data_IF_449952947663
#
_entry.id   IF_449952947663
#
_cell.length_a   1.000
_cell.length_b   1.000
_cell.length_c   1.000
_cell.angle_alpha   90.00
_cell.angle_beta   90.00
_cell.angle_gamma   90.00
#
_symmetry.space_group_name_H-M   'P 1'
#
loop_
_entity.id
_entity.type
_entity.pdbx_description
1 polymer ?
#
# COMPACT_ATOMS: atom_id res chain seq x y z
N UNK A 1 -19.46 11.30 44.86
CA UNK A 1 -19.11 11.07 46.55
C UNK A 1 -19.62 9.21 47.08
N UNK A 2 -18.86 8.67 46.43
CA UNK A 2 -19.25 7.50 47.75
C UNK A 2 -18.83 7.47 48.97
N UNK A 3 -18.74 6.20 49.84
CA UNK A 3 -19.50 4.62 49.98
C UNK A 3 -20.14 4.46 51.06
N UNK A 4 -20.64 3.47 51.22
CA UNK A 4 -19.89 2.36 51.76
C UNK A 4 -21.06 0.84 52.00
N UNK A 5 -20.84 -0.13 51.60
CA UNK A 5 -20.26 -1.20 51.98
C UNK A 5 -20.51 -2.40 52.95
N UNK A 6 -20.74 -3.55 52.35
CA UNK A 6 -20.97 -5.10 53.42
C UNK A 6 -22.25 -5.51 54.14
N UNK A 7 -22.24 -6.65 54.16
CA UNK A 7 -21.96 -7.78 54.91
C UNK A 7 -23.33 -8.74 55.21
N UNK A 8 -22.99 -10.40 55.26
CA UNK A 8 -23.33 -11.03 55.87
C UNK A 8 -25.04 -11.65 55.41
N UNK A 9 -24.90 -12.93 54.78
CA UNK A 9 -24.65 -14.10 55.15
C UNK A 9 -25.56 -15.04 56.42
N UNK A 10 -26.34 -15.59 56.22
CA UNK A 10 -27.27 -16.57 57.04
C UNK A 10 -28.55 -15.97 57.90
N UNK A 11 -29.23 -16.34 57.77
CA UNK A 11 -30.86 -16.30 58.80
C UNK A 11 -32.16 -17.02 57.41
N UNK A 12 -32.50 -17.74 57.64
CA UNK A 12 -32.93 -18.69 58.85
C UNK A 12 -33.57 -20.08 58.20
N UNK A 13 -33.38 -21.15 59.18
CA UNK A 13 -33.55 -22.31 59.57
C UNK A 13 -34.65 -22.67 60.34
N UNK A 14 -35.79 -22.94 60.03
CA UNK A 14 -36.44 -23.23 61.00
C UNK A 14 -37.83 -24.54 60.70
N UNK A 15 -37.84 -25.37 61.46
CA UNK A 15 -38.73 -26.50 61.73
C UNK A 15 -38.98 -27.64 61.23
N UNK A 16 -38.02 -28.53 61.37
CA UNK A 16 -38.52 -29.75 62.45
C UNK A 16 -39.73 -30.41 62.17
N UNK A 17 -39.22 -31.92 62.28
CA UNK A 17 -40.19 -33.34 62.18
C UNK A 17 -39.39 -34.36 62.19
N UNK A 18 -39.00 -34.71 62.61
CA UNK A 18 -37.97 -36.53 62.78
C UNK A 18 -38.92 -37.46 62.81
N UNK A 19 -38.98 -38.47 61.56
CA UNK A 19 -39.47 -39.94 62.60
C UNK A 19 -38.87 -40.94 61.26
N UNK A 20 -37.80 -41.51 61.75
CA UNK A 20 -37.58 -43.26 61.38
C UNK A 20 -37.64 -43.59 60.40
N UNK A 21 -36.43 -44.96 59.89
CA UNK A 21 -36.55 -45.81 59.15
C UNK A 21 -36.47 -47.11 59.73
N UNK A 22 -37.44 -48.03 58.49
CA UNK A 22 -37.33 -49.26 58.79
C UNK A 22 -37.01 -49.88 57.84
N UNK A 23 -35.25 -50.27 57.56
CA UNK A 23 -34.37 -51.24 56.83
C UNK A 23 -34.83 -52.75 56.08
N UNK A 24 -36.01 -53.04 56.26
CA UNK A 24 -36.32 -54.30 55.73
C UNK A 24 -36.62 -54.29 54.37
N UNK A 25 -37.15 -53.99 53.39
CA UNK A 25 -37.12 -53.30 52.44
C UNK A 25 -36.28 -53.18 51.18
N UNK A 26 -35.03 -53.63 51.31
CA UNK A 26 -34.16 -53.11 50.40
C UNK A 26 -33.54 -54.60 49.30
N UNK A 27 -33.99 -55.13 49.52
CA UNK A 27 -33.20 -56.30 48.89
C UNK A 27 -33.82 -56.74 48.00
N UNK A 28 -35.31 -57.02 47.55
CA UNK A 28 -36.18 -56.77 46.09
C UNK A 28 -36.12 -55.68 45.09
N UNK A 29 -35.35 -54.77 45.69
CA UNK A 29 -35.29 -53.60 44.63
C UNK A 29 -34.08 -53.52 44.04
N UNK A 30 -33.21 -54.13 44.36
CA UNK A 30 -31.67 -54.31 43.58
C UNK A 30 -31.35 -54.91 42.68
N UNK A 31 -32.33 -55.57 41.86
CA UNK A 31 -32.21 -56.60 40.98
C UNK A 31 -33.13 -56.41 39.68
N UNK A 32 -34.45 -55.34 40.00
CA UNK A 32 -34.66 -54.49 39.05
C UNK A 32 -33.73 -53.21 38.29
N UNK A 33 -33.05 -52.83 39.38
CA UNK A 33 -31.92 -51.62 39.18
C UNK A 33 -30.88 -51.75 37.94
N UNK A 34 -30.38 -53.26 38.13
CA UNK A 34 -29.44 -53.34 37.88
C UNK A 34 -29.53 -53.97 36.15
N UNK A 35 -30.62 -54.40 35.68
CA UNK A 35 -31.48 -54.80 34.55
C UNK A 35 -31.55 -53.53 33.57
N UNK A 36 -31.83 -52.23 34.51
CA UNK A 36 -32.03 -51.05 33.60
C UNK A 36 -30.25 -50.54 33.23
N UNK A 37 -29.33 -50.72 34.33
CA UNK A 37 -28.25 -50.12 33.73
C UNK A 37 -27.42 -50.22 32.62
N UNK A 38 -27.75 -51.59 32.16
CA UNK A 38 -27.18 -52.77 31.15
C UNK A 38 -27.95 -51.99 29.45
N UNK A 39 -28.87 -51.38 29.45
CA UNK A 39 -29.51 -50.83 28.18
C UNK A 39 -28.96 -49.52 27.85
N UNK A 40 -28.46 -48.63 28.99
CA UNK A 40 -28.21 -47.14 29.22
C UNK A 40 -26.92 -46.69 28.10
N UNK A 41 -25.80 -47.87 28.83
CA UNK A 41 -24.65 -47.09 28.34
C UNK A 41 -24.36 -47.64 26.65
N UNK A 42 -24.59 -48.50 25.87
CA UNK A 42 -24.51 -49.28 24.52
C UNK A 42 -25.40 -47.72 23.87
N UNK A 43 -26.32 -47.15 24.39
CA UNK A 43 -26.42 -46.03 23.52
C UNK A 43 -26.06 -44.81 23.68
N UNK A 44 -25.61 -44.05 25.13
CA UNK A 44 -24.78 -43.01 25.18
C UNK A 44 -23.40 -43.40 24.39
N UNK A 45 -22.78 -44.45 24.40
CA UNK A 45 -21.61 -44.25 23.34
C UNK A 45 -21.77 -44.37 21.71
N UNK A 46 -22.83 -45.06 20.98
CA UNK A 46 -23.16 -44.50 19.78
C UNK A 46 -23.70 -43.27 19.75
N UNK A 47 -24.33 -42.36 20.99
CA UNK A 47 -24.56 -41.14 20.66
C UNK A 47 -23.10 -40.17 21.16
N UNK A 48 -22.33 -40.22 21.45
CA UNK A 48 -20.91 -39.31 22.01
C UNK A 48 -20.21 -39.50 20.50
N UNK A 49 -20.18 -40.44 19.84
CA UNK A 49 -19.86 -41.15 18.45
C UNK A 49 -20.10 -39.99 17.30
N UNK A 50 -21.32 -39.81 17.26
CA UNK A 50 -22.02 -39.08 16.66
C UNK A 50 -22.04 -37.58 16.58
N UNK A 51 -21.66 -37.21 17.87
CA UNK A 51 -21.63 -35.86 17.98
C UNK A 51 -19.99 -35.63 18.02
N UNK A 52 -19.08 -36.01 17.93
CA UNK A 52 -17.29 -36.07 18.24
C UNK A 52 -17.30 -35.94 16.15
N UNK A 53 -18.13 -36.45 14.96
CA UNK A 53 -18.18 -36.34 13.81
C UNK A 53 -18.59 -35.22 13.52
N UNK A 54 -19.60 -34.88 13.65
CA UNK A 54 -20.43 -33.59 13.63
C UNK A 54 -19.51 -32.12 13.66
N UNK A 55 -18.73 -32.05 15.13
CA UNK A 55 -17.99 -30.97 15.68
C UNK A 55 -16.78 -30.78 14.78
N UNK A 56 -16.24 -31.75 14.01
CA UNK A 56 -14.98 -31.96 13.12
C UNK A 56 -15.00 -31.24 12.09
N UNK A 57 -16.86 -32.10 11.29
CA UNK A 57 -16.71 -31.46 10.34
C UNK A 57 -17.20 -29.72 10.10
N UNK A 58 -17.69 -29.39 11.53
CA UNK A 58 -18.05 -27.90 11.41
C UNK A 58 -16.73 -27.14 11.48
N UNK A 59 -15.77 -27.70 12.90
CA UNK A 59 -14.74 -26.64 12.64
C UNK A 59 -13.58 -26.94 11.43
N UNK A 60 -13.89 -27.82 10.72
CA UNK A 60 -13.12 -28.44 9.08
C UNK A 60 -13.77 -27.13 8.32
N UNK A 61 -15.47 -27.05 7.99
CA UNK A 61 -16.14 -26.25 7.44
C UNK A 61 -15.41 -24.36 7.79
N UNK A 62 -15.57 -24.46 8.97
CA UNK A 62 -15.17 -23.50 9.96
C UNK A 62 -13.79 -22.65 9.33
N UNK A 63 -13.08 -23.41 8.88
CA UNK A 63 -11.66 -23.39 9.20
C UNK A 63 -12.00 -22.96 7.00
N UNK A 64 -12.46 -23.65 6.29
CA UNK A 64 -12.95 -23.18 5.09
C UNK A 64 -13.02 -22.11 5.10
N UNK A 65 -14.18 -21.94 5.60
CA UNK A 65 -14.50 -20.08 5.77
C UNK A 65 -13.81 -19.48 5.80
N UNK A 66 -12.83 -19.32 6.86
CA UNK A 66 -11.87 -18.53 7.43
C UNK A 66 -10.99 -18.30 6.29
N UNK A 67 -10.50 -19.53 5.85
CA UNK A 67 -9.29 -19.13 4.64
C UNK A 67 -9.66 -18.55 3.79
N UNK A 68 -11.55 -18.86 2.84
CA UNK A 68 -11.52 -18.13 1.74
C UNK A 68 -12.23 -16.63 2.35
N UNK A 69 -12.58 -16.52 3.54
CA UNK A 69 -12.21 -14.83 3.53
C UNK A 69 -11.37 -14.09 3.88
N UNK A 70 -10.18 -14.86 4.22
CA UNK A 70 -8.94 -14.55 3.70
C UNK A 70 -8.24 -14.15 2.49
N UNK A 71 -8.53 -15.02 1.59
CA UNK A 71 -8.02 -15.19 0.21
C UNK A 71 -8.91 -13.96 -0.34
N UNK A 72 -10.21 -13.89 0.19
CA UNK A 72 -10.99 -13.27 -0.70
C UNK A 72 -10.72 -11.74 0.02
N UNK A 73 -9.93 -11.98 0.88
CA UNK A 73 -9.54 -9.95 1.59
C UNK A 73 -8.45 -9.31 1.45
N UNK A 74 -7.66 -10.69 0.98
CA UNK A 74 -6.41 -10.21 -0.04
C UNK A 74 -5.95 -9.91 -1.30
N UNK A 75 -7.40 -10.80 -1.98
CA UNK A 75 -7.90 -10.23 -3.44
C UNK A 75 -8.27 -9.46 -3.78
N UNK A 76 -9.35 -9.00 -2.54
CA UNK A 76 -9.60 -7.65 -2.74
C UNK A 76 -8.72 -6.06 -2.33
N UNK A 77 -7.80 -6.68 -1.28
CA UNK A 77 -7.00 -5.63 -0.98
C UNK A 77 -6.02 -5.53 -2.07
N UNK A 78 -6.01 -6.57 -2.91
CA UNK A 78 -4.50 -6.22 -4.58
C UNK A 78 -5.84 -5.29 -5.08
N UNK A 79 -6.92 -5.57 -5.22
CA UNK A 79 -7.70 -4.98 -6.64
C UNK A 79 -8.19 -3.87 -5.99
N UNK A 80 -8.19 -3.42 -4.48
CA UNK A 80 -8.18 -2.08 -3.75
C UNK A 80 -6.95 -1.17 -4.10
N UNK A 81 -5.87 -1.92 -4.16
CA UNK A 81 -4.51 -1.39 -4.78
C UNK A 81 -4.54 -0.89 -6.41
N UNK A 82 -5.69 -1.81 -6.75
CA UNK A 82 -5.41 -1.53 -8.36
C UNK A 82 -6.20 -0.29 -8.71
N UNK A 83 -7.50 0.09 -7.88
CA UNK A 83 -8.85 1.11 -7.96
C UNK A 83 -8.18 2.51 -7.04
N UNK A 84 -6.80 2.82 -6.99
CA UNK A 84 -6.26 3.65 -6.93
C UNK A 84 -5.90 4.66 -8.04
N UNK A 85 -5.65 4.09 -9.14
CA UNK A 85 -5.82 4.74 -11.06
C UNK A 85 -7.86 5.03 -10.86
N UNK A 86 -7.99 5.71 -10.13
CA UNK A 86 -8.95 6.67 -10.43
C UNK A 86 -9.16 7.37 -11.74
N UNK A 87 -8.21 7.41 -12.41
CA UNK A 87 -8.45 8.57 -14.07
C UNK A 87 -8.30 7.48 -15.11
N UNK A 88 -9.76 7.31 -15.35
CA UNK A 88 -9.82 6.96 -16.97
C UNK A 88 -11.18 6.91 -17.45
N UNK A 89 -11.06 8.16 -17.75
CA UNK A 89 -12.10 8.53 -18.75
C UNK A 89 -11.99 8.26 -19.57
N UNK A 90 -12.47 7.08 -20.63
CA UNK A 90 -11.99 6.90 -21.85
C UNK A 90 -13.21 7.42 -22.90
N UNK A 91 -13.46 8.33 -23.20
CA UNK A 91 -14.24 8.22 -24.02
C UNK A 91 -14.09 7.43 -25.43
N UNK A 92 -14.95 6.39 -25.87
CA UNK A 92 -14.21 5.44 -27.25
C UNK A 92 -15.09 6.47 -27.87
N UNK A 93 -14.27 7.00 -28.72
CA UNK A 93 -14.09 7.40 -30.10
C UNK A 93 -12.98 7.94 -30.74
N UNK A 94 -11.86 7.25 -31.06
CA UNK A 94 -11.79 6.97 -32.73
C UNK A 94 -11.14 5.66 -33.25
N UNK A 95 -11.10 4.84 -34.01
CA UNK A 95 -10.62 3.62 -34.23
C UNK A 95 -10.22 4.44 -35.84
N UNK A 96 -8.63 4.56 -36.11
CA UNK A 96 -8.23 4.12 -37.48
C UNK A 96 -6.49 4.21 -37.16
N UNK A 97 -6.17 3.12 -38.08
CA UNK A 97 -5.24 3.22 -38.78
C UNK A 97 -3.64 4.14 -38.26
N UNK A 98 -2.46 3.16 -38.20
CA UNK A 98 -2.06 2.65 -39.24
C UNK A 98 -0.10 2.25 -38.75
N UNK A 99 0.29 1.04 -39.65
CA UNK A 99 1.47 0.60 -39.82
C UNK A 99 2.58 0.52 -38.84
N UNK A 100 3.45 0.03 -38.26
CA UNK A 100 4.37 -1.17 -38.66
C UNK A 100 5.41 0.02 -39.52
N UNK A 101 6.67 -0.39 -38.87
CA UNK A 101 7.75 -0.72 -39.47
C UNK A 101 8.69 -1.23 -38.39
N UNK A 102 9.64 -2.17 -38.62
CA UNK A 102 10.73 -3.16 -37.97
C UNK A 102 11.43 -2.09 -38.68
N UNK A 103 12.95 -2.71 -37.80
CA UNK A 103 14.12 -2.74 -38.40
C UNK A 103 15.26 -2.69 -36.92
N UNK A 104 16.13 -3.88 -36.95
CA UNK A 104 17.26 -4.24 -36.39
C UNK A 104 18.45 -3.42 -36.54
N UNK A 105 19.46 -2.88 -35.39
CA UNK A 105 20.52 -3.13 -34.86
C UNK A 105 21.70 -3.83 -34.21
N UNK A 106 22.91 -3.79 -34.82
CA UNK A 106 23.35 -5.28 -34.15
C UNK A 106 24.63 -4.99 -32.67
N UNK A 107 24.44 -5.90 -31.92
CA UNK A 107 25.26 -5.75 -31.22
C UNK A 107 26.66 -6.17 -31.52
N UNK A 108 27.60 -4.88 -30.76
CA UNK A 108 29.31 -5.06 -30.71
C UNK A 108 29.77 -5.46 -29.61
N UNK A 109 29.89 -6.76 -29.53
CA UNK A 109 31.16 -6.96 -28.70
C UNK A 109 32.62 -6.63 -29.16
N UNK A 110 33.63 -6.54 -28.18
CA UNK A 110 34.54 -6.16 -28.51
C UNK A 110 35.89 -5.93 -27.52
N UNK A 111 36.77 -6.98 -27.02
CA UNK A 111 37.81 -6.48 -25.28
C UNK A 111 38.78 -6.36 -26.14
N UNK A 112 39.63 -5.37 -25.86
CA UNK A 112 41.13 -5.44 -25.53
C UNK A 112 41.83 -3.76 -25.38
N UNK A 113 42.55 -3.80 -24.17
CA UNK A 113 43.70 -3.49 -23.47
C UNK A 113 44.55 -2.77 -24.62
N UNK A 114 44.94 -1.59 -24.08
CA UNK A 114 46.39 -1.24 -24.03
C UNK A 114 46.53 0.38 -24.48
N UNK A 115 46.87 1.21 -23.37
CA UNK A 115 48.32 2.34 -23.55
C UNK A 115 48.37 3.95 -22.74
N UNK A 116 48.64 3.57 -21.55
CA UNK A 116 48.77 4.54 -20.42
C UNK A 116 50.07 5.82 -21.18
N UNK A 117 49.24 6.92 -20.98
CA UNK A 117 49.85 8.35 -21.35
C UNK A 117 50.26 9.13 -20.11
N UNK A 118 50.89 10.06 -19.39
CA UNK A 118 50.34 10.64 -17.72
C UNK A 118 50.38 11.51 -18.41
N UNK A 119 48.93 12.10 -18.51
CA UNK A 119 48.45 13.43 -18.68
C UNK A 119 47.92 13.77 -16.61
N UNK A 120 48.47 14.81 -16.53
CA UNK A 120 48.51 15.80 -15.05
C UNK A 120 47.22 15.74 -14.95
N UNK A 121 46.94 14.66 -14.05
CA UNK A 121 45.34 15.09 -12.96
C UNK A 121 45.37 15.84 -12.67
N UNK A 122 44.42 17.03 -12.95
CA UNK A 122 43.65 17.96 -12.20
C UNK A 122 42.61 16.97 -11.50
N UNK A 123 42.66 17.14 -10.09
CA UNK A 123 41.94 16.30 -8.95
C UNK A 123 40.78 16.74 -9.39
N UNK A 124 40.31 16.22 -10.28
CA UNK A 124 38.84 15.89 -10.26
C UNK A 124 38.00 15.02 -8.75
N UNK A 125 37.10 14.98 -7.74
CA UNK A 125 36.81 14.54 -6.87
C UNK A 125 36.53 12.80 -7.80
N UNK A 126 36.71 11.61 -6.99
CA UNK A 126 35.99 10.79 -8.20
C UNK A 126 34.27 10.66 -7.63
N UNK A 127 33.79 10.56 -8.94
CA UNK A 127 32.34 10.30 -8.95
C UNK A 127 31.51 9.34 -7.57
N UNK A 128 31.74 10.13 -6.64
CA UNK A 128 31.06 9.70 -5.39
C UNK A 128 29.92 8.57 -5.64
N UNK A 129 29.18 7.48 -5.54
CA UNK A 129 28.26 6.94 -5.84
C UNK A 129 27.42 7.04 -7.04
N UNK A 130 27.27 5.48 -7.38
CA UNK A 130 25.79 5.50 -7.82
C UNK A 130 24.62 6.32 -7.57
N UNK A 131 24.55 7.86 -7.62
CA UNK A 131 23.20 8.84 -7.16
C UNK A 131 22.92 8.74 -8.83
N UNK A 132 21.40 8.83 -8.22
CA UNK A 132 20.11 9.77 -9.03
C UNK A 132 20.39 10.64 -9.53
N UNK A 133 21.02 11.37 -11.30
CA UNK A 133 20.98 12.67 -11.16
C UNK A 133 20.25 13.51 -10.56
N UNK A 134 20.66 14.31 -10.35
CA UNK A 134 19.47 15.77 -9.62
C UNK A 134 18.99 16.50 -10.84
N UNK A 135 17.86 16.71 -10.62
CA UNK A 135 16.84 17.45 -11.47
C UNK A 135 17.72 19.01 -11.87
N UNK A 136 17.94 19.24 -12.96
CA UNK A 136 18.29 20.52 -13.45
C UNK A 136 17.07 21.50 -12.91
N UNK A 137 17.66 22.88 -13.18
CA UNK A 137 16.25 23.92 -13.04
C UNK A 137 15.55 24.26 -14.58
N UNK A 138 16.19 23.86 -15.60
CA UNK A 138 15.07 23.81 -16.60
C UNK A 138 14.37 22.29 -16.69
N UNK A 139 14.97 20.90 -15.93
CA UNK A 139 14.13 19.93 -15.73
C UNK A 139 13.04 20.08 -14.48
N UNK A 140 12.71 20.69 -13.42
CA UNK A 140 12.28 21.12 -12.91
C UNK A 140 10.87 22.75 -13.46
N UNK A 141 11.69 23.23 -13.77
CA UNK A 141 10.55 23.71 -14.77
C UNK A 141 9.86 23.21 -15.84
N UNK A 142 10.26 21.95 -16.72
CA UNK A 142 9.66 21.38 -16.95
C UNK A 142 8.25 20.25 -16.54
N UNK A 143 8.37 20.01 -15.43
CA UNK A 143 7.99 19.05 -14.31
C UNK A 143 6.72 20.22 -14.13
N UNK A 144 7.14 21.00 -13.46
CA UNK A 144 5.89 22.39 -13.23
C UNK A 144 4.66 22.61 -14.64
N UNK A 145 5.49 22.86 -15.76
CA UNK A 145 4.80 23.19 -16.89
C UNK A 145 3.87 21.81 -17.55
N UNK A 146 4.46 20.62 -17.21
CA UNK A 146 4.02 19.38 -17.40
C UNK A 146 2.27 19.62 -16.66
N UNK A 147 2.75 19.76 -15.41
CA UNK A 147 1.66 19.46 -14.10
C UNK A 147 0.56 20.29 -13.90
N UNK A 148 1.05 21.02 -14.72
CA UNK A 148 -0.15 22.34 -14.76
C UNK A 148 0.06 23.95 -15.39
N UNK A 149 0.99 23.90 -16.53
CA UNK A 149 1.53 24.60 -17.35
C UNK A 149 2.29 26.15 -16.69
N UNK A 150 3.08 25.59 -15.23
CA UNK A 150 3.39 26.45 -14.38
C UNK A 150 2.19 27.61 -13.95
N UNK A 151 1.11 27.34 -13.57
CA UNK A 151 -0.25 27.86 -13.00
C UNK A 151 -0.32 26.87 -11.79
N UNK A 152 -0.13 28.02 -10.63
CA UNK A 152 -0.62 27.46 -9.30
C UNK A 152 -1.95 26.64 -9.45
N UNK A 153 -2.27 25.57 -8.71
CA UNK A 153 -3.42 24.63 -8.63
C UNK A 153 -3.68 24.49 -7.06
N UNK A 154 -5.11 24.51 -7.38
CA UNK A 154 -5.85 24.13 -6.25
C UNK A 154 -6.04 22.11 -6.83
N UNK A 155 -6.20 21.46 -5.15
CA UNK A 155 -5.87 19.61 -5.69
C UNK A 155 -7.48 19.70 -4.59
N UNK A 156 -8.20 18.71 -5.21
CA UNK A 156 -9.45 18.16 -3.96
C UNK A 156 -9.48 16.92 -3.92
N UNK A 157 -8.83 16.64 -2.75
CA UNK A 157 -8.43 15.30 -1.93
C UNK A 157 -9.73 14.62 -1.08
N UNK A 158 -10.11 13.58 -1.65
CA UNK A 158 -11.07 13.04 -1.14
C UNK A 158 -11.19 12.76 0.43
N UNK A 159 -12.36 13.42 1.08
CA UNK A 159 -12.50 13.15 2.53
C UNK A 159 -12.04 14.63 2.87
N UNK A 160 -11.24 15.47 2.09
CA UNK A 160 -10.50 16.78 2.68
C UNK A 160 -10.68 18.01 1.92
N UNK A 161 -11.03 19.08 2.34
CA UNK A 161 -11.05 20.59 1.79
C UNK A 161 -10.23 20.73 0.51
N UNK A 162 -10.99 21.26 -0.06
CA UNK A 162 -9.87 21.87 -1.33
C UNK A 162 -8.64 22.74 -0.80
N UNK A 163 -7.30 22.23 -1.31
CA UNK A 163 -5.89 23.00 -0.24
C UNK A 163 -5.31 23.48 -1.65
N UNK A 164 -4.06 24.73 -1.77
CA UNK A 164 -3.19 24.40 -2.95
C UNK A 164 -2.35 23.42 -2.66
N UNK A 165 -1.67 22.96 -3.80
CA UNK A 165 -0.98 22.24 -4.19
C UNK A 165 0.55 22.80 -5.40
N UNK A 166 0.50 23.58 -5.38
CA UNK A 166 1.49 24.48 -6.43
C UNK A 166 1.29 24.09 -7.60
N UNK A 167 2.24 24.76 -8.45
CA UNK A 167 2.50 24.43 -9.86
C UNK A 167 3.17 23.36 -10.23
N UNK A 168 3.94 22.41 -8.90
CA UNK A 168 4.13 21.34 -9.24
C UNK A 168 2.92 19.73 -8.71
N UNK A 169 1.75 20.53 -8.54
CA UNK A 169 0.76 19.77 -8.05
C UNK A 169 0.77 18.77 -6.96
N UNK A 170 1.78 18.99 -5.92
CA UNK A 170 2.05 18.21 -5.16
C UNK A 170 1.19 17.95 -4.20
N UNK A 171 0.82 16.43 -4.23
CA UNK A 171 -0.31 16.07 -3.21
C UNK A 171 1.01 15.02 -1.82
N UNK A 172 -0.26 15.39 -0.79
CA UNK A 172 0.23 15.41 0.80
C UNK A 172 0.90 13.87 0.68
N UNK A 173 0.58 12.79 0.14
CA UNK A 173 1.61 11.59 0.06
C UNK A 173 2.81 11.72 -0.89
N UNK A 174 2.75 12.62 -1.94
CA UNK A 174 4.51 13.03 -2.58
C UNK A 174 4.96 13.99 -1.33
N UNK A 175 4.53 14.98 -0.95
CA UNK A 175 5.03 15.72 0.11
C UNK A 175 5.70 14.89 1.14
N UNK A 176 4.85 14.02 2.14
CA UNK A 176 5.16 12.91 3.48
C UNK A 176 6.52 12.28 2.74
N UNK A 177 6.35 11.64 1.21
CA UNK A 177 7.51 10.91 1.02
C UNK A 177 8.70 11.54 0.98
N UNK A 178 8.70 12.63 0.35
CA UNK A 178 10.09 13.91 0.21
C UNK A 178 10.45 13.66 1.49
N UNK A 179 9.16 14.28 2.89
CA UNK A 179 10.13 14.62 3.97
C UNK A 179 11.30 13.73 4.66
N UNK A 180 11.24 12.83 4.15
CA UNK A 180 12.33 11.68 4.71
C UNK A 180 13.55 11.72 4.41
N UNK A 181 14.00 12.89 3.12
CA UNK A 181 14.75 13.09 3.32
C UNK A 181 15.57 14.89 3.74
N UNK A 182 14.20 15.33 3.93
CA UNK A 182 14.27 16.96 4.11
C UNK A 182 14.65 17.04 5.58
N UNK A 183 15.72 18.49 5.90
CA UNK A 183 15.56 18.52 7.04
C UNK A 183 14.61 18.72 8.25
N UNK A 184 14.32 18.30 9.27
CA UNK A 184 13.20 18.23 10.45
C UNK A 184 13.09 19.43 10.83
N UNK A 185 13.95 19.78 10.50
CA UNK A 185 13.98 21.52 11.43
C UNK A 185 13.41 22.79 10.10
N UNK A 186 13.14 22.22 8.94
CA UNK A 186 13.06 22.78 7.56
C UNK A 186 10.99 22.82 8.03
N UNK A 187 10.96 24.25 8.74
CA UNK A 187 9.66 24.18 9.52
C UNK A 187 8.77 24.60 7.68
N UNK A 188 9.57 25.48 7.13
CA UNK A 188 8.19 25.34 5.88
C UNK A 188 8.07 24.33 5.11
N UNK A 189 8.74 23.59 5.01
CA UNK A 189 9.32 22.05 4.37
C UNK A 189 7.75 21.71 4.86
N UNK A 190 8.03 21.43 6.52
CA UNK A 190 7.14 20.81 7.07
C UNK A 190 5.59 20.93 7.09
N UNK A 191 5.19 21.99 6.74
CA UNK A 191 4.14 22.82 6.65
C UNK A 191 3.87 23.01 5.14
N UNK A 192 2.81 21.60 4.70
CA UNK A 192 2.45 21.38 3.42
C UNK A 192 1.70 22.64 2.45
N UNK A 193 0.74 22.94 3.24
CA UNK A 193 -0.22 24.11 3.11
C UNK A 193 0.76 25.45 1.95
N UNK A 194 1.61 26.24 3.23
CA UNK A 194 2.81 26.97 3.33
C UNK A 194 3.90 26.72 1.74
N UNK A 195 4.30 25.37 2.22
CA UNK A 195 5.26 25.23 1.06
C UNK A 195 4.98 24.90 -0.42
N UNK A 196 4.00 24.50 -0.36
CA UNK A 196 3.38 23.83 -2.06
C UNK A 196 3.13 25.30 -2.96
N UNK A 197 3.11 26.59 -1.97
CA UNK A 197 2.64 27.80 -2.64
C UNK A 197 4.24 28.86 -2.77
N UNK A 198 5.15 28.28 -1.89
CA UNK A 198 6.55 28.70 -2.14
C UNK A 198 7.05 28.43 -3.08
N UNK A 199 7.45 28.46 -4.28
CA UNK A 199 8.20 28.06 -5.51
C UNK A 199 10.04 27.61 -4.91
N UNK A 200 10.26 27.91 -4.24
CA UNK A 200 11.68 27.50 -3.54
C UNK A 200 11.34 26.03 -2.76
N UNK A 201 10.45 25.67 -1.31
CA UNK A 201 10.15 24.68 -1.20
C UNK A 201 9.36 23.96 -1.51
N UNK A 202 8.26 24.34 -2.54
CA UNK A 202 7.92 23.32 -3.37
C UNK A 202 9.00 22.56 -4.42
N UNK A 203 9.98 23.03 -5.21
CA UNK A 203 10.94 22.76 -5.69
C UNK A 203 11.99 21.80 -4.85
N UNK A 204 12.43 22.14 -3.68
CA UNK A 204 12.91 21.09 -2.65
C UNK A 204 12.42 20.02 -2.37
N UNK A 205 11.11 20.01 -2.21
CA UNK A 205 9.90 18.85 -1.89
C UNK A 205 9.98 17.66 -3.39
N UNK A 206 10.26 18.26 -4.72
CA UNK A 206 10.64 17.74 -5.56
C UNK A 206 11.91 16.97 -5.80
N UNK A 207 12.81 17.80 -5.66
CA UNK A 207 14.25 17.33 -5.29
C UNK A 207 14.33 16.35 -4.16
N UNK A 208 13.87 16.03 -3.50
CA UNK A 208 14.17 15.25 -2.10
C UNK A 208 13.14 14.16 -2.77
N UNK A 209 12.19 14.28 -3.43
CA UNK A 209 11.24 13.26 -4.50
C UNK A 209 12.22 12.41 -4.85
N UNK A 210 12.68 13.37 -6.21
CA UNK A 210 13.59 12.57 -7.37
C UNK A 210 14.90 11.45 -6.57
N UNK A 211 15.45 12.85 -5.55
CA UNK A 211 16.54 11.77 -4.90
C UNK A 211 15.63 10.10 -4.59
N UNK A 212 14.74 10.40 -3.84
CA UNK A 212 13.79 9.01 -3.49
C UNK A 212 13.67 8.08 -4.48
N UNK A 213 13.51 8.64 -5.16
CA UNK A 213 12.83 7.71 -6.20
C UNK A 213 13.31 7.98 -7.90
N UNK A 214 13.98 8.67 -8.23
CA UNK A 214 14.31 8.86 -9.74
C UNK A 214 15.69 7.98 -10.31
N UNK A 215 16.25 7.06 -9.60
CA UNK A 215 16.84 6.08 -9.88
C UNK A 215 16.49 4.86 -11.00
N UNK A 216 15.26 4.85 -11.82
CA UNK A 216 14.76 4.15 -12.52
C UNK A 216 14.42 4.94 -14.03
N UNK A 217 14.62 4.43 -15.15
CA UNK A 217 14.50 4.63 -16.62
C UNK A 217 12.73 4.55 -16.61
N UNK A 218 11.99 5.47 -16.62
CA UNK A 218 10.91 5.74 -16.63
C UNK A 218 9.92 6.02 -18.21
N UNK A 219 11.41 5.99 -19.39
CA UNK A 219 10.97 6.04 -20.72
C UNK A 219 11.02 4.75 -21.08
N UNK A 220 12.00 3.67 -20.51
CA UNK A 220 12.24 2.86 -21.02
C UNK A 220 13.19 2.70 -22.31
N UNK A 221 14.03 3.93 -22.59
CA UNK A 221 15.19 4.35 -23.28
C UNK A 221 16.36 3.62 -23.03
N UNK A 222 16.61 3.45 -21.95
CA UNK A 222 18.05 3.03 -21.52
C UNK A 222 18.22 4.19 -20.41
N UNK A 223 17.87 5.55 -20.32
CA UNK A 223 18.81 6.16 -19.75
C UNK A 223 17.72 6.57 -18.68
N UNK A 224 18.50 7.81 -17.52
CA UNK A 224 17.88 8.12 -16.75
C UNK A 224 18.32 9.67 -16.52
N UNK A 225 17.31 10.69 -17.41
CA UNK A 225 16.83 11.94 -17.95
C UNK A 225 15.95 12.12 -17.38
N UNK A 226 15.77 13.77 -18.07
CA UNK A 226 14.44 14.53 -17.51
C UNK A 226 13.68 14.33 -17.50
N UNK A 227 13.58 13.45 -18.56
CA UNK A 227 11.99 12.72 -19.17
C UNK A 227 11.22 11.96 -18.74
N UNK A 228 12.43 11.08 -17.66
CA UNK A 228 12.09 9.85 -16.71
C UNK A 228 11.38 10.69 -15.01
N UNK A 229 12.60 11.76 -15.03
CA UNK A 229 11.95 12.35 -13.49
C UNK A 229 10.61 13.56 -13.80
N UNK A 230 10.05 13.47 -15.21
CA UNK A 230 8.59 14.12 -15.06
C UNK A 230 7.89 13.02 -15.14
N UNK A 231 8.37 11.77 -15.87
CA UNK A 231 6.82 10.46 -15.67
C UNK A 231 7.30 10.08 -14.10
N UNK A 232 8.09 10.16 -13.58
CA UNK A 232 8.00 9.95 -11.87
C UNK A 232 7.06 10.54 -11.17
N UNK A 233 7.54 12.20 -11.85
CA UNK A 233 6.81 13.09 -10.69
C UNK A 233 4.85 12.90 -11.02
N UNK A 234 4.91 12.41 -12.18
CA UNK A 234 3.47 12.61 -12.61
C UNK A 234 2.84 11.14 -12.42
N UNK A 235 3.40 9.91 -12.12
CA UNK A 235 2.49 9.12 -11.94
C UNK A 235 3.25 8.46 -10.90
N UNK A 236 4.21 9.05 -9.56
CA UNK A 236 4.64 8.36 -8.84
C UNK A 236 5.82 7.22 -9.06
N UNK A 237 6.01 6.48 -7.93
CA UNK A 237 7.20 5.75 -7.93
C UNK A 237 6.59 3.78 -8.60
N UNK A 238 5.50 3.82 -8.53
CA UNK A 238 4.80 2.33 -9.02
C UNK A 238 4.07 3.21 -10.14
N UNK A 239 4.34 3.98 -10.80
CA UNK A 239 4.03 4.21 -12.12
C UNK A 239 5.12 4.70 -12.94
N UNK A 240 6.23 4.56 -12.17
CA UNK A 240 7.32 5.08 -13.64
C UNK A 240 7.18 4.20 -14.29
N UNK A 241 7.44 2.89 -14.54
CA UNK A 241 7.88 1.83 -15.76
C UNK A 241 6.42 1.56 -16.91
N UNK A 242 5.48 2.52 -16.15
CA UNK A 242 4.28 2.68 -17.21
C UNK A 242 4.40 3.13 -18.52
N UNK A 243 5.05 1.89 -19.83
CA UNK A 243 4.93 2.57 -21.20
C UNK A 243 3.95 3.26 -22.01
N UNK A 244 2.72 3.46 -21.03
CA UNK A 244 1.63 4.16 -21.96
C UNK A 244 2.15 5.87 -21.93
N UNK A 245 2.06 6.75 -22.45
CA UNK A 245 1.72 8.54 -22.78
C UNK A 245 1.16 8.89 -21.37
N UNK A 246 1.70 9.78 -20.82
CA UNK A 246 0.79 10.45 -20.41
C UNK A 246 -0.21 11.12 -20.88
N UNK A 247 -1.22 11.52 -19.79
CA UNK A 247 -2.40 12.04 -20.64
C UNK A 247 -2.13 13.22 -21.61
N UNK A 248 -3.00 13.26 -22.58
CA UNK A 248 -2.99 13.70 -24.17
C UNK A 248 -2.14 15.22 -23.91
N UNK A 249 -2.99 16.10 -22.62
CA UNK A 249 -2.43 17.61 -22.36
C UNK A 249 -0.97 17.39 -21.67
N UNK A 250 -0.47 16.37 -20.89
CA UNK A 250 0.57 16.64 -20.38
C UNK A 250 1.70 15.93 -21.27
N UNK A 251 1.19 15.11 -22.10
CA UNK A 251 2.52 14.61 -22.68
C UNK A 251 2.72 15.63 -23.49
N UNK A 252 2.29 16.85 -24.50
CA UNK A 252 2.26 17.92 -25.25
C UNK A 252 2.56 18.56 -24.05
N UNK A 253 2.42 19.40 -23.12
CA UNK A 253 2.89 19.92 -22.44
C UNK A 253 4.53 19.53 -22.20
N UNK A 254 4.92 18.28 -21.95
CA UNK A 254 6.02 17.84 -21.35
C UNK A 254 7.38 17.57 -22.81
N UNK A 255 6.72 17.35 -23.89
CA UNK A 255 7.37 17.32 -25.59
C UNK A 255 7.63 18.94 -25.68
N UNK A 256 6.74 19.71 -25.83
CA UNK A 256 6.76 20.97 -25.91
C UNK A 256 8.25 21.69 -25.14
N UNK A 257 8.45 21.49 -23.68
CA UNK A 257 9.44 22.06 -23.05
C UNK A 257 10.50 21.46 -22.93
N UNK A 258 10.21 20.19 -23.24
CA UNK A 258 11.67 19.35 -23.61
C UNK A 258 12.38 19.62 -24.76
N UNK A 259 11.97 20.12 -25.76
CA UNK A 259 12.15 20.96 -27.04
C UNK A 259 12.86 22.44 -26.50
N UNK A 260 11.72 22.97 -26.04
CA UNK A 260 12.10 24.72 -26.12
C UNK A 260 13.30 24.71 -24.97
N UNK A 261 13.29 23.57 -23.86
CA UNK A 261 14.35 23.94 -22.81
C UNK A 261 15.80 23.49 -23.24
N UNK A 262 15.53 22.65 -24.71
CA UNK A 262 16.91 21.69 -25.08
C UNK A 262 17.35 20.97 -24.31
N UNK A 263 16.52 20.28 -23.90
CA UNK A 263 16.29 18.80 -23.17
C UNK A 263 16.32 17.56 -24.59
N UNK A 264 17.41 17.29 -24.71
CA UNK A 264 17.22 15.91 -25.41
C UNK A 264 16.98 14.70 -24.60
#
# INVERSE_FOLDING_TARGET
MEPTSSSSVAELAQNSGDVELDEDKLAEHQEYAEALSMSGESRKRKRWTRRSCCTRQILSAGAIFIALLLIIGAIYMHLRQKHHLGRLHIILKDRDRVEVLDENFPVATAAAVAAQTPTITTFQPPPSSTSCPEPSAKCLACMATTATDNIPAICRNRGRPEEPCGIYRISHVYWQDALQIIDPDDSLAQDYGRCVVDDQCAERIVRSYVQRYGGKDCSGDGRIECQDHVRLHMRGPGGCHRQEPLGSLAERRLEKCLKYSGIT
#
